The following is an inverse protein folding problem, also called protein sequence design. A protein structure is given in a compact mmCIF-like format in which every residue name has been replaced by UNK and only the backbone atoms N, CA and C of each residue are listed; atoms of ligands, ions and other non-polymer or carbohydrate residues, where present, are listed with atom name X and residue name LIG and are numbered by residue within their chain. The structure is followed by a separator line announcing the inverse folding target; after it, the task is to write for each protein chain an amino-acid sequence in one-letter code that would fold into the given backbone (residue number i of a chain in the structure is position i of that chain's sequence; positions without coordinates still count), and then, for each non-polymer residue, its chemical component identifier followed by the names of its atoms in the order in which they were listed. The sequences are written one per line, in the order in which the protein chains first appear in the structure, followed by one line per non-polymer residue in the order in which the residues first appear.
data_IF_983092093699
#
_entry.id   IF_983092093699
#
_cell.length_a   1.000
_cell.length_b   1.000
_cell.length_c   1.000
_cell.angle_alpha   90.00
_cell.angle_beta   90.00
_cell.angle_gamma   90.00
#
_symmetry.space_group_name_H-M   'P 1'
#
loop_
_entity.id
_entity.type
_entity.pdbx_description
1 polymer ?
#
# COMPACT_ATOMS: atom_id res chain seq x y z
N UNK A 1 44.65 33.50 3.14
CA UNK A 1 43.78 32.48 4.04
C UNK A 1 43.16 31.28 3.29
N UNK A 2 43.21 30.19 2.46
CA UNK A 2 42.68 29.39 1.95
C UNK A 2 41.50 28.81 2.42
N UNK A 3 39.82 28.95 2.40
CA UNK A 3 39.04 28.12 2.63
C UNK A 3 38.82 26.60 2.05
N UNK A 4 39.64 25.55 2.76
CA UNK A 4 38.95 24.19 2.28
C UNK A 4 37.41 23.83 2.86
N UNK A 5 36.60 23.35 2.42
CA UNK A 5 35.36 22.51 2.53
C UNK A 5 35.36 21.34 2.05
N UNK A 6 35.55 20.78 3.51
CA UNK A 6 35.24 18.82 3.42
C UNK A 6 33.90 18.85 3.85
N UNK A 7 33.04 18.21 3.15
CA UNK A 7 31.92 17.66 3.28
C UNK A 7 31.82 16.34 3.89
N UNK A 8 31.15 16.27 5.14
CA UNK A 8 31.65 14.61 5.63
C UNK A 8 30.07 14.31 5.56
N UNK A 9 29.89 13.43 5.06
CA UNK A 9 28.49 12.73 4.97
C UNK A 9 28.43 11.65 6.15
N UNK A 10 27.84 11.96 6.88
CA UNK A 10 27.24 10.80 7.75
C UNK A 10 26.21 9.93 7.72
N UNK A 11 26.19 8.98 7.31
CA UNK A 11 25.18 7.84 7.05
C UNK A 11 24.61 7.28 7.99
N UNK A 12 23.46 7.21 8.61
CA UNK A 12 23.25 6.71 9.94
C UNK A 12 22.43 5.29 9.05
N UNK A 13 22.65 4.38 9.03
CA UNK A 13 22.01 3.28 8.54
C UNK A 13 20.67 2.68 9.40
N UNK A 14 19.55 3.18 8.97
CA UNK A 14 18.56 2.64 9.56
C UNK A 14 17.09 3.31 8.95
N UNK A 15 15.95 2.66 8.76
CA UNK A 15 15.03 2.91 8.01
C UNK A 15 15.12 4.41 7.29
N UNK A 16 15.01 3.88 5.86
CA UNK A 16 14.50 5.41 5.14
C UNK A 16 14.77 6.70 5.36
N UNK A 17 15.56 7.26 6.15
CA UNK A 17 16.00 8.88 6.46
C UNK A 17 17.50 8.36 5.85
N UNK A 18 18.11 9.43 4.97
CA UNK A 18 18.79 9.55 4.77
C UNK A 18 19.19 11.06 5.35
N UNK A 19 20.03 12.02 6.58
CA UNK A 19 20.79 13.14 6.61
C UNK A 19 22.04 13.64 6.13
N UNK A 20 21.95 14.71 6.00
CA UNK A 20 23.00 15.40 5.25
C UNK A 20 23.75 16.92 6.55
N UNK A 21 24.35 16.39 7.58
CA UNK A 21 24.89 17.26 8.03
C UNK A 21 25.66 18.43 7.58
N UNK A 22 25.51 19.77 7.69
CA UNK A 22 26.56 20.96 6.52
C UNK A 22 27.06 21.75 7.68
N UNK A 23 28.19 21.01 8.75
CA UNK A 23 29.57 22.21 8.21
C UNK A 23 30.26 21.76 9.47
N UNK A 24 31.60 21.53 9.39
CA UNK A 24 32.16 21.43 10.43
C UNK A 24 34.12 22.33 10.18
N UNK A 25 34.42 23.06 11.23
CA UNK A 25 35.73 23.79 10.78
C UNK A 25 36.28 22.97 11.11
N UNK A 26 38.13 23.68 11.02
CA UNK A 26 39.35 23.37 11.21
C UNK A 26 39.73 23.80 11.83
N UNK A 27 40.53 23.32 13.42
CA UNK A 27 41.64 23.61 13.37
C UNK A 27 42.78 23.18 13.80
N UNK A 28 43.93 23.67 13.12
CA UNK A 28 45.62 24.22 13.04
C UNK A 28 46.41 22.72 13.37
N UNK A 29 45.25 21.29 13.51
CA UNK A 29 45.99 20.19 13.36
C UNK A 29 45.73 18.99 12.55
N UNK A 30 46.04 18.20 11.50
CA UNK A 30 45.61 17.36 10.60
C UNK A 30 44.67 15.93 11.59
N UNK A 31 44.08 16.11 12.75
CA UNK A 31 43.01 15.41 13.82
C UNK A 31 41.87 15.91 13.73
N UNK A 32 40.81 14.56 13.15
CA UNK A 32 39.50 15.15 13.61
C UNK A 32 39.38 15.09 15.22
N UNK A 33 39.04 15.38 16.50
CA UNK A 33 38.52 15.38 17.48
C UNK A 33 37.38 16.26 17.91
N UNK A 34 35.68 15.04 17.38
CA UNK A 34 34.59 15.75 18.26
C UNK A 34 34.49 15.12 19.62
N UNK A 35 34.45 15.95 20.86
CA UNK A 35 33.85 15.45 22.02
C UNK A 35 32.14 15.43 21.96
N UNK A 36 32.01 14.52 22.45
CA UNK A 36 30.27 14.48 22.67
C UNK A 36 29.53 15.84 22.91
N UNK A 37 30.12 16.83 23.60
CA UNK A 37 29.72 18.04 24.31
C UNK A 37 29.58 19.17 23.46
N UNK A 38 30.53 19.00 22.38
CA UNK A 38 29.12 19.99 21.26
C UNK A 38 27.92 19.88 20.51
N UNK A 39 27.49 18.57 20.65
CA UNK A 39 26.04 18.36 20.67
C UNK A 39 25.08 18.69 21.53
N UNK A 40 25.30 19.31 22.13
CA UNK A 40 24.38 20.07 23.06
C UNK A 40 23.27 21.06 22.66
N UNK A 41 22.31 20.62 21.95
CA UNK A 41 21.38 21.29 21.31
C UNK A 41 20.00 20.16 20.75
N UNK A 42 21.29 18.54 20.98
CA UNK A 42 20.34 17.77 20.61
C UNK A 42 19.92 16.65 21.78
N UNK A 43 18.59 17.24 22.41
CA UNK A 43 18.24 16.40 23.69
C UNK A 43 18.50 14.73 22.70
N UNK A 44 18.89 13.65 23.12
CA UNK A 44 18.74 12.37 23.27
C UNK A 44 18.37 11.90 24.26
N UNK A 45 17.02 11.97 24.95
CA UNK A 45 16.27 11.35 25.97
C UNK A 45 16.81 10.17 26.28
N UNK A 46 17.98 9.90 27.15
CA UNK A 46 18.17 8.48 27.21
C UNK A 46 17.01 8.23 28.47
N UNK A 47 15.77 7.57 29.12
CA UNK A 47 14.97 7.49 29.93
C UNK A 47 15.38 6.03 29.88
N UNK A 48 16.29 5.39 30.83
CA UNK A 48 16.66 4.27 31.73
C UNK A 48 14.99 4.07 32.39
N UNK A 49 13.92 3.94 31.71
CA UNK A 49 12.72 2.67 32.25
C UNK A 49 12.77 1.01 31.93
N UNK A 50 12.13 0.60 32.63
CA UNK A 50 11.94 -0.61 31.96
C UNK A 50 10.82 -0.81 31.09
N UNK A 51 11.02 -0.61 29.54
CA UNK A 51 10.29 -0.66 28.92
C UNK A 51 9.73 -2.51 28.25
N UNK A 52 8.33 -2.96 28.92
CA UNK A 52 8.70 -4.07 28.68
C UNK A 52 8.51 -4.12 26.81
N UNK A 53 9.11 -5.04 25.95
CA UNK A 53 8.80 -4.67 25.03
C UNK A 53 7.89 -3.71 24.30
N UNK A 54 8.65 -2.88 23.46
CA UNK A 54 8.21 -2.34 22.00
C UNK A 54 8.35 -3.27 21.20
N UNK A 55 7.78 -3.53 20.80
CA UNK A 55 7.42 -4.80 19.75
C UNK A 55 7.59 -4.11 18.89
N UNK A 56 8.94 -4.54 18.67
CA UNK A 56 9.66 -4.06 16.79
C UNK A 56 8.49 -3.73 15.76
N UNK A 57 7.64 -2.80 15.48
CA UNK A 57 6.44 -2.18 14.97
C UNK A 57 6.95 -2.50 13.20
N UNK A 58 7.02 -3.89 12.52
CA UNK A 58 7.08 -4.26 11.35
C UNK A 58 6.49 -3.32 10.44
N UNK A 59 7.06 -2.62 9.63
CA UNK A 59 5.97 -2.11 8.71
C UNK A 59 5.29 -3.38 7.70
N UNK A 60 3.86 -2.53 7.70
CA UNK A 60 2.94 -3.64 6.95
C UNK A 60 2.37 -3.25 5.69
N UNK A 61 2.75 -3.83 4.88
CA UNK A 61 1.85 -3.76 3.29
C UNK A 61 0.92 -5.15 3.57
N UNK A 62 0.30 -4.06 3.12
CA UNK A 62 -1.14 -4.97 2.28
C UNK A 62 -1.30 -4.95 0.78
N UNK A 63 -1.31 -6.74 0.58
CA UNK A 63 -1.66 -6.63 -0.80
C UNK A 63 -2.98 -7.02 -1.09
N UNK A 64 -4.00 -5.90 -1.50
CA UNK A 64 -5.31 -6.46 -1.41
C UNK A 64 -5.62 -6.44 -3.49
N UNK A 65 -6.22 -7.73 -3.55
CA UNK A 65 -7.04 -7.91 -4.59
C UNK A 65 -8.68 -9.03 -4.49
N UNK A 66 -9.13 -8.39 -5.19
CA UNK A 66 -10.52 -8.34 -5.19
C UNK A 66 -10.87 -9.83 -6.36
N UNK A 67 -11.99 -10.74 -5.79
CA UNK A 67 -11.82 -11.38 -6.77
C UNK A 67 -13.36 -12.03 -6.90
N UNK A 68 -14.08 -12.95 -8.15
CA UNK A 68 -15.48 -13.00 -8.34
C UNK A 68 -15.07 -14.56 -8.68
N UNK A 69 -15.72 -15.53 -8.40
CA UNK A 69 -16.16 -17.11 -9.11
C UNK A 69 -16.21 -16.95 -10.47
N UNK A 70 -15.54 -17.78 -11.17
CA UNK A 70 -16.24 -18.41 -12.26
C UNK A 70 -16.74 -19.81 -12.17
N UNK A 71 -18.00 -19.78 -13.30
CA UNK A 71 -19.06 -21.36 -13.08
C UNK A 71 -18.10 -22.71 -12.73
N UNK A 72 -16.77 -22.06 -13.91
CA UNK A 72 -15.54 -23.47 -13.96
C UNK A 72 -14.83 -23.69 -12.87
N UNK A 73 -15.07 -22.42 -12.13
CA UNK A 73 -14.10 -22.75 -10.52
C UNK A 73 -14.51 -24.71 -9.73
N UNK A 74 -13.27 -25.56 -9.94
CA UNK A 74 -13.81 -26.31 -8.59
C UNK A 74 -12.73 -26.97 -7.81
N UNK A 75 -11.71 -25.91 -7.88
CA UNK A 75 -10.67 -26.31 -6.63
C UNK A 75 -10.14 -24.59 -6.89
N UNK A 76 -9.11 -24.61 -5.39
CA UNK A 76 -8.05 -23.60 -5.73
C UNK A 76 -7.31 -23.47 -6.67
N UNK A 77 -6.48 -24.45 -7.07
CA UNK A 77 -6.09 -24.89 -8.80
C UNK A 77 -6.32 -24.40 -9.59
N UNK A 78 -7.35 -24.08 -9.63
CA UNK A 78 -8.02 -23.41 -11.08
C UNK A 78 -7.94 -21.90 -10.84
N UNK A 79 -8.01 -21.37 -9.71
CA UNK A 79 -7.89 -19.73 -9.46
C UNK A 79 -6.45 -19.15 -9.76
N UNK A 80 -6.49 -17.83 -10.46
CA UNK A 80 -5.26 -17.04 -10.51
C UNK A 80 -4.72 -16.53 -9.40
N UNK A 81 -5.49 -16.35 -7.98
CA UNK A 81 -5.08 -16.31 -6.66
C UNK A 81 -4.05 -17.31 -6.47
N UNK A 82 -4.10 -18.93 -6.58
CA UNK A 82 -3.36 -19.79 -6.52
C UNK A 82 -2.14 -20.05 -7.83
N UNK A 83 -2.49 -19.72 -8.76
CA UNK A 83 -1.73 -20.54 -9.61
C UNK A 83 -0.36 -19.24 -10.34
N UNK A 84 -0.94 -18.02 -10.14
CA UNK A 84 -0.25 -16.60 -10.36
C UNK A 84 0.41 -15.52 -9.64
N UNK A 85 -0.79 -14.95 -8.57
CA UNK A 85 -0.32 -13.85 -7.80
C UNK A 85 0.09 -14.04 -7.01
N UNK A 86 -0.23 -15.16 -6.24
CA UNK A 86 0.54 -15.98 -4.75
C UNK A 86 1.98 -16.31 -4.82
N UNK A 87 2.20 -17.19 -6.08
CA UNK A 87 3.42 -17.20 -6.50
C UNK A 87 4.59 -16.61 -6.83
N UNK A 88 3.56 -15.39 -7.32
CA UNK A 88 4.55 -14.17 -7.72
C UNK A 88 4.80 -13.57 -6.71
N UNK A 89 4.42 -13.13 -5.92
CA UNK A 89 4.46 -12.77 -4.23
C UNK A 89 5.75 -13.25 -3.46
N UNK A 90 5.77 -14.75 -3.72
CA UNK A 90 6.72 -15.47 -3.01
C UNK A 90 7.92 -15.37 -3.48
N UNK A 91 7.86 -15.18 -4.62
CA UNK A 91 9.25 -15.02 -5.57
C UNK A 91 9.56 -13.96 -5.49
N UNK A 92 8.92 -12.57 -5.53
CA UNK A 92 9.55 -11.21 -5.47
C UNK A 92 9.97 -10.38 -4.61
N UNK A 93 8.90 -10.79 -3.43
CA UNK A 93 9.33 -10.30 -2.05
C UNK A 93 10.54 -10.59 -1.49
N UNK A 94 11.15 -9.92 -1.44
CA UNK A 94 12.72 -10.13 -1.13
C UNK A 94 13.16 -10.76 0.25
N UNK A 95 13.97 -11.22 0.50
CA UNK A 95 14.27 -11.92 2.13
C UNK A 95 14.77 -10.62 2.51
N UNK A 96 15.86 -9.33 2.02
CA UNK A 96 15.83 -8.57 2.93
C UNK A 96 14.56 -7.39 3.22
N UNK A 97 13.32 -7.08 2.80
CA UNK A 97 12.65 -6.56 2.35
C UNK A 97 11.95 -7.41 3.56
N UNK A 98 11.47 -8.64 3.50
CA UNK A 98 10.40 -9.64 4.93
C UNK A 98 11.67 -9.59 6.29
N UNK A 99 12.56 -8.58 6.40
CA UNK A 99 13.48 -8.29 7.98
C UNK A 99 13.05 -6.89 8.12
N UNK A 100 12.18 -6.28 7.48
CA UNK A 100 11.72 -4.65 8.05
C UNK A 100 9.92 -4.68 7.58
N UNK A 101 9.65 -5.60 6.86
CA UNK A 101 8.56 -5.25 6.08
C UNK A 101 7.50 -6.75 6.39
N UNK A 102 5.98 -6.83 7.22
CA UNK A 102 5.44 -7.82 6.49
C UNK A 102 4.29 -7.63 5.96
N UNK A 103 4.57 -8.36 5.16
CA UNK A 103 3.51 -8.38 3.64
C UNK A 103 2.27 -9.80 3.99
N UNK A 104 0.93 -8.86 3.89
CA UNK A 104 -0.28 -9.43 4.42
C UNK A 104 -1.13 -9.64 2.81
N UNK A 105 -1.56 -10.75 2.42
CA UNK A 105 -2.58 -10.70 1.43
C UNK A 105 -3.97 -10.92 1.79
N UNK A 106 -4.86 -9.89 1.61
CA UNK A 106 -6.04 -9.42 1.62
C UNK A 106 -6.75 -9.91 0.20
N UNK A 107 -8.08 -10.63 0.47
CA UNK A 107 -8.79 -10.98 -0.65
C UNK A 107 -10.07 -10.78 -0.38
N UNK A 108 -10.70 -9.70 -1.16
CA UNK A 108 -12.33 -9.69 -1.00
C UNK A 108 -13.02 -10.03 -2.02
N UNK A 109 -13.99 -10.49 -1.40
CA UNK A 109 -15.18 -10.98 -2.08
C UNK A 109 -16.55 -10.83 -2.25
N UNK A 110 -17.83 -10.79 -2.57
CA UNK A 110 -19.07 -10.63 -2.65
C UNK A 110 -19.53 -11.59 -1.66
N UNK A 111 -20.64 -11.17 -0.85
CA UNK A 111 -21.21 -12.06 0.29
C UNK A 111 -22.17 -13.05 -0.66
N UNK A 112 -22.25 -13.15 -1.84
CA UNK A 112 -23.02 -14.11 -3.12
C UNK A 112 -21.83 -14.43 -3.65
N UNK A 113 -20.84 -14.70 -3.00
CA UNK A 113 -20.13 -15.52 -4.34
C UNK A 113 -20.00 -17.19 -3.65
N UNK A 114 -20.65 -18.09 -4.44
CA UNK A 114 -20.64 -19.39 -3.74
C UNK A 114 -19.33 -20.03 -3.83
N UNK A 115 -18.26 -20.28 -4.45
CA UNK A 115 -17.08 -20.31 -4.11
C UNK A 115 -16.51 -20.03 -2.97
N UNK A 116 -15.89 -19.12 -2.59
CA UNK A 116 -15.33 -18.17 -1.69
C UNK A 116 -16.18 -17.91 -0.65
N UNK A 117 -17.42 -18.44 -0.34
CA UNK A 117 -18.02 -18.36 0.82
C UNK A 117 -18.28 -20.06 1.46
N UNK A 118 -17.41 -20.59 0.72
CA UNK A 118 -16.96 -22.32 1.35
C UNK A 118 -15.66 -22.00 2.53
N UNK A 119 -15.73 -22.29 3.71
CA UNK A 119 -14.96 -22.25 4.39
C UNK A 119 -13.69 -23.22 3.71
N UNK A 120 -14.14 -24.11 3.60
CA UNK A 120 -13.00 -25.54 2.78
C UNK A 120 -12.20 -24.39 1.94
N UNK A 121 -12.81 -23.74 0.53
CA UNK A 121 -12.31 -23.42 -0.40
C UNK A 121 -10.95 -22.46 0.50
N UNK A 122 -11.26 -21.35 1.33
CA UNK A 122 -10.47 -20.48 1.75
C UNK A 122 -9.63 -21.26 2.74
N UNK A 123 -9.69 -22.11 3.33
CA UNK A 123 -8.82 -23.07 4.20
C UNK A 123 -8.10 -23.62 3.37
N UNK A 124 -8.47 -23.90 2.23
CA UNK A 124 -7.52 -25.33 1.22
C UNK A 124 -6.46 -23.77 0.60
N UNK A 125 -6.98 -22.99 0.56
CA UNK A 125 -5.83 -21.45 -0.37
C UNK A 125 -5.07 -21.05 1.15
N UNK A 126 -5.27 -21.12 2.00
CA UNK A 126 -4.73 -20.42 3.24
C UNK A 126 -3.51 -21.75 4.20
N UNK A 127 -3.82 -23.05 3.49
CA UNK A 127 -2.63 -23.76 4.13
C UNK A 127 -1.55 -24.12 2.71
N UNK A 128 -2.39 -23.43 1.32
CA UNK A 128 -1.20 -23.61 0.50
C UNK A 128 -0.02 -22.46 0.37
N UNK A 129 -0.12 -21.84 0.55
CA UNK A 129 1.07 -20.49 0.68
C UNK A 129 1.75 -20.61 2.26
N UNK A 130 2.70 -19.41 2.01
CA UNK A 130 3.87 -18.90 3.31
C UNK A 130 3.08 -17.44 3.36
N UNK A 131 2.44 -16.75 2.40
CA UNK A 131 2.01 -15.72 2.85
C UNK A 131 0.72 -15.33 3.24
N UNK A 132 0.66 -14.59 4.69
CA UNK A 132 -0.52 -14.73 5.38
C UNK A 132 -1.94 -14.19 4.64
N UNK A 133 -2.75 -14.85 4.49
CA UNK A 133 -3.95 -14.45 3.47
C UNK A 133 -5.34 -14.15 4.41
N UNK A 134 -5.96 -13.32 4.21
CA UNK A 134 -7.00 -12.93 5.10
C UNK A 134 -8.66 -12.79 3.61
N UNK A 135 -9.29 -12.54 4.19
CA UNK A 135 -10.79 -12.28 3.38
C UNK A 135 -11.48 -11.75 4.09
N UNK A 136 -12.23 -11.25 3.30
CA UNK A 136 -13.48 -10.53 3.66
C UNK A 136 -13.97 -10.21 2.57
N UNK A 137 -15.78 -10.79 3.13
CA UNK A 137 -17.00 -10.45 2.24
C UNK A 137 -17.45 -9.45 2.73
N UNK A 138 -17.94 -8.93 1.25
CA UNK A 138 -18.51 -7.30 1.10
C UNK A 138 -20.35 -7.82 0.38
N UNK A 139 -21.21 -6.70 1.12
CA UNK A 139 -22.23 -7.34 0.81
C UNK A 139 -22.14 -6.91 -0.57
N UNK A 140 -22.71 -7.77 -1.88
CA UNK A 140 -23.68 -6.99 -2.62
C UNK A 140 -24.57 -6.30 -2.84
N UNK A 141 -23.90 -4.87 -3.08
CA UNK A 141 -25.11 -3.84 -3.59
C UNK A 141 -26.04 -4.17 -4.90
N UNK A 142 -27.19 -4.48 -5.09
CA UNK A 142 -28.27 -4.94 -5.82
C UNK A 142 -28.04 -3.43 -6.69
N UNK A 143 -28.39 -3.08 -6.37
CA UNK A 143 -28.22 -1.28 -7.24
C UNK A 143 -26.61 -1.14 -8.06
N UNK A 144 -25.70 -1.49 -7.62
CA UNK A 144 -24.44 -1.42 -8.15
C UNK A 144 -23.55 -2.65 -8.63
N UNK A 145 -24.09 -3.15 -9.79
CA UNK A 145 -23.77 -5.21 -9.62
C UNK A 145 -22.59 -5.14 -10.20
N UNK A 146 -21.74 -4.29 -10.81
CA UNK A 146 -20.69 -3.89 -11.43
C UNK A 146 -19.65 -3.64 -10.58
N UNK A 147 -19.81 -3.05 -9.46
CA UNK A 147 -18.80 -2.60 -8.22
C UNK A 147 -17.93 -3.50 -7.82
N UNK A 148 -16.56 -3.56 -7.70
CA UNK A 148 -15.60 -3.84 -7.27
C UNK A 148 -15.40 -3.72 -5.96
N UNK A 149 -15.10 -4.43 -4.65
CA UNK A 149 -15.51 -3.88 -3.22
C UNK A 149 -14.05 -3.82 -2.52
N UNK A 150 -13.37 -2.77 -3.24
CA UNK A 150 -12.07 -2.14 -3.49
C UNK A 150 -12.09 -1.03 -1.84
N UNK A 151 -13.00 -0.29 -1.60
CA UNK A 151 -13.05 0.96 -1.07
C UNK A 151 -13.57 0.00 0.18
N UNK A 152 -14.18 -1.30 0.57
CA UNK A 152 -14.17 -2.07 1.82
C UNK A 152 -12.98 -2.62 2.54
N UNK A 153 -12.43 -3.69 1.18
CA UNK A 153 -11.27 -4.32 1.47
C UNK A 153 -9.97 -3.28 2.07
N UNK A 154 -9.44 -2.09 1.08
CA UNK A 154 -8.45 -1.27 1.28
C UNK A 154 -8.79 -0.67 2.93
N UNK A 155 -10.25 -0.44 3.26
CA UNK A 155 -10.81 0.62 4.29
C UNK A 155 -10.21 -0.59 5.76
N UNK A 156 -10.74 -1.63 5.39
CA UNK A 156 -10.48 -2.87 6.68
C UNK A 156 -8.87 -3.11 6.80
N UNK A 157 -7.86 -2.80 5.94
CA UNK A 157 -6.55 -3.45 5.78
C UNK A 157 -6.27 -1.70 6.09
N UNK A 158 -6.42 -0.55 5.99
CA UNK A 158 -5.69 0.32 6.73
C UNK A 158 -6.26 0.03 8.53
N UNK A 159 -7.51 -0.29 8.73
CA UNK A 159 -7.86 -0.05 10.04
C UNK A 159 -7.23 -1.62 10.83
N UNK A 160 -6.93 -2.35 10.24
CA UNK A 160 -5.90 -3.56 10.70
C UNK A 160 -4.98 -2.97 10.66
N UNK A 161 -4.02 -1.70 10.63
CA UNK A 161 -2.89 -1.42 10.48
C UNK A 161 -1.88 -1.62 9.53
N UNK A 162 -2.40 -1.45 8.15
CA UNK A 162 -1.31 -1.51 6.85
C UNK A 162 -0.84 -0.42 7.13
N UNK A 163 0.39 -0.08 6.97
CA UNK A 163 1.06 1.53 6.44
C UNK A 163 1.13 1.38 4.88
N UNK A 164 1.21 0.56 4.14
CA UNK A 164 1.16 0.74 2.87
C UNK A 164 -0.21 -0.58 2.03
N UNK A 165 -0.79 0.14 1.85
CA UNK A 165 -1.17 -0.77 0.63
C UNK A 165 -1.68 -0.94 -1.00
N UNK A 166 -0.96 -1.90 -1.82
CA UNK A 166 -0.89 -2.16 -2.65
C UNK A 166 -2.10 -3.15 -3.69
N UNK A 167 -2.92 -2.20 -4.65
CA UNK A 167 -3.95 -2.76 -5.05
C UNK A 167 -3.08 -3.39 -6.33
N UNK A 168 -4.05 -4.33 -6.65
CA UNK A 168 -4.09 -5.36 -7.39
C UNK A 168 -5.16 -6.00 -7.87
N UNK A 169 -5.18 -6.70 -8.97
CA UNK A 169 -6.02 -7.52 -9.76
C UNK A 169 -5.75 -8.82 -9.20
N UNK A 170 -6.90 -9.91 -9.29
CA UNK A 170 -6.80 -11.38 -8.79
C UNK A 170 -5.76 -12.05 -10.42
N UNK A 171 -5.77 -11.73 -11.06
CA UNK A 171 -5.06 -12.53 -12.05
C UNK A 171 -3.96 -11.46 -12.54
N UNK A 172 -3.10 -10.59 -11.32
CA UNK A 172 -2.08 -9.98 -11.68
C UNK A 172 -0.25 -10.72 -11.49
N UNK A 173 0.31 -10.20 -12.17
CA UNK A 173 2.15 -11.06 -11.26
C UNK A 173 2.79 -10.31 -11.61
N UNK A 174 3.58 -10.29 -10.23
CA UNK A 174 4.53 -9.51 -9.49
C UNK A 174 5.82 -10.31 -10.74
N UNK A 175 6.53 -9.32 -11.80
CA UNK A 175 7.89 -9.79 -11.90
C UNK A 175 8.81 -9.39 -11.57
N UNK A 176 9.35 -8.42 -10.88
CA UNK A 176 10.37 -7.84 -10.45
C UNK A 176 10.69 -7.72 -8.48
N UNK A 177 11.40 -8.30 -8.47
CA UNK A 177 12.06 -8.16 -7.10
C UNK A 177 11.86 -6.96 -6.23
N UNK A 178 11.86 -6.66 -5.08
CA UNK A 178 12.22 -5.59 -4.78
C UNK A 178 11.87 -4.47 -4.95
N UNK A 179 10.39 -4.83 -4.91
CA UNK A 179 9.12 -3.52 -5.39
C UNK A 179 8.94 -3.14 -4.15
N UNK A 180 8.38 -3.49 -3.09
CA UNK A 180 8.13 -2.64 -2.14
C UNK A 180 9.29 -2.19 -1.82
N UNK A 181 10.65 -1.98 -1.73
CA UNK A 181 11.64 -1.43 -1.47
C UNK A 181 11.60 -0.15 -2.20
N UNK A 182 11.34 -0.62 -3.47
CA UNK A 182 10.87 0.85 -4.76
C UNK A 182 10.25 2.20 -4.53
N UNK A 183 8.61 0.77 -4.54
CA UNK A 183 8.03 2.23 -4.03
C UNK A 183 8.16 2.69 -2.93
N UNK A 184 7.91 2.29 -1.78
CA UNK A 184 7.93 2.69 0.04
C UNK A 184 9.14 4.34 -0.20
N UNK A 185 10.13 3.77 -1.16
CA UNK A 185 11.51 4.60 -0.99
C UNK A 185 10.93 6.07 -2.29
N UNK A 186 9.89 5.65 -3.15
CA UNK A 186 9.22 6.54 -4.25
C UNK A 186 8.64 7.70 -3.50
N UNK A 187 7.84 7.03 -2.58
CA UNK A 187 6.62 7.76 -1.46
C UNK A 187 7.09 8.51 -0.80
N UNK A 188 8.10 8.02 0.07
CA UNK A 188 9.14 9.11 0.91
C UNK A 188 9.75 10.25 0.42
N UNK A 189 9.92 10.30 -1.00
CA UNK A 189 10.33 11.84 -1.88
C UNK A 189 9.50 12.53 -2.10
N UNK A 190 8.47 11.92 -2.15
CA UNK A 190 6.82 13.54 -2.26
C UNK A 190 7.41 14.12 -1.20
N UNK A 191 6.66 15.79 -1.92
CA UNK A 191 6.31 16.89 -1.19
C UNK A 191 5.00 17.02 -0.81
N UNK A 192 4.53 16.78 0.69
CA UNK A 192 5.24 15.97 1.57
C UNK A 192 5.31 15.00 1.33
N UNK A 193 6.01 13.79 2.18
CA UNK A 193 6.23 12.97 1.98
C UNK A 193 4.98 11.58 2.11
N UNK A 194 5.14 10.61 1.72
CA UNK A 194 3.87 9.37 1.81
C UNK A 194 2.71 10.14 1.05
N UNK A 195 2.49 11.76 0.31
CA UNK A 195 1.48 12.17 -0.09
C UNK A 195 2.10 11.58 -1.40
N UNK A 196 1.18 10.60 -1.99
CA UNK A 196 1.09 10.41 -3.36
C UNK A 196 0.87 8.92 -3.80
N UNK A 197 0.83 8.78 -4.86
CA UNK A 197 0.54 7.42 -5.61
C UNK A 197 1.96 6.73 -6.64
N UNK A 198 2.06 5.51 -6.30
CA UNK A 198 3.61 4.95 -7.21
C UNK A 198 2.69 3.29 -7.92
N UNK A 199 3.12 3.03 -8.71
CA UNK A 199 2.65 1.94 -9.61
C UNK A 199 3.43 0.99 -10.44
N UNK A 200 2.98 0.00 -10.75
CA UNK A 200 4.03 -0.86 -11.65
C UNK A 200 4.14 -0.14 -12.87
N UNK A 201 5.07 -0.46 -13.73
CA UNK A 201 5.27 -0.60 -15.90
C UNK A 201 4.13 -1.81 -15.70
N UNK A 202 3.37 -1.97 -15.99
CA UNK A 202 2.40 -2.94 -16.77
C UNK A 202 2.53 -2.68 -18.93
N UNK A 203 3.14 -3.85 -19.44
CA UNK A 203 2.48 -3.56 -20.93
C UNK A 203 1.97 -4.20 -21.79
N UNK A 204 0.78 -4.43 -20.46
CA UNK A 204 -0.55 -5.13 -20.94
C UNK A 204 -1.99 -3.85 -20.66
N UNK A 205 -2.96 -4.32 -21.36
CA UNK A 205 -4.04 -3.08 -21.38
C UNK A 205 -3.68 -1.83 -21.27
N UNK A 206 -3.98 -1.30 -20.88
CA UNK A 206 -4.02 0.50 -20.86
C UNK A 206 -2.84 0.57 -19.88
N UNK A 207 -1.62 0.78 -20.95
CA UNK A 207 -0.42 1.17 -20.13
C UNK A 207 0.37 3.02 -20.55
N UNK A 208 -1.04 3.76 -20.02
CA UNK A 208 -1.54 5.11 -19.92
C UNK A 208 -1.57 5.26 -18.40
N UNK A 209 -2.33 4.71 -18.06
CA UNK A 209 -2.96 4.44 -16.96
C UNK A 209 -2.14 3.88 -15.58
N UNK A 210 -2.36 3.63 -13.94
CA UNK A 210 -1.86 2.89 -13.55
C UNK A 210 -3.14 2.05 -13.02
N UNK A 211 -3.07 0.71 -13.89
CA UNK A 211 -3.73 -0.33 -13.51
C UNK A 211 -4.04 -1.42 -12.68
N UNK A 212 -2.68 -0.68 -11.44
CA UNK A 212 -2.17 -1.56 -10.25
C UNK A 212 -1.78 -0.01 -9.56
N UNK A 213 -1.61 0.12 -8.15
CA UNK A 213 -0.93 1.02 -7.39
C UNK A 213 -0.72 1.01 -5.96
N UNK A 214 0.18 1.85 -5.40
CA UNK A 214 0.85 1.49 -4.17
C UNK A 214 0.94 2.93 -3.85
N UNK A 215 -0.02 2.75 -2.80
CA UNK A 215 -0.11 4.14 -1.85
C UNK A 215 0.11 3.73 -0.29
N UNK A 216 0.69 4.77 0.46
CA UNK A 216 0.95 4.90 1.43
C UNK A 216 -0.81 5.12 2.50
N UNK A 217 -0.68 4.75 3.83
CA UNK A 217 -2.57 5.14 4.48
C UNK A 217 -2.70 6.47 4.43
N UNK A 218 -1.97 7.04 4.75
CA UNK A 218 -2.12 8.66 4.34
C UNK A 218 -3.42 8.90 2.87
N UNK A 219 -3.19 7.95 2.37
CA UNK A 219 -4.40 8.00 1.12
C UNK A 219 -5.54 8.20 1.46
N UNK A 220 -5.72 7.27 2.19
CA UNK A 220 -7.13 7.08 3.30
C UNK A 220 -7.32 8.23 3.90
N UNK A 221 -6.34 8.91 4.50
CA UNK A 221 -6.13 9.73 5.45
C UNK A 221 -7.06 10.95 4.59
N UNK A 222 -6.54 11.31 3.79
CA UNK A 222 -6.85 12.32 2.58
C UNK A 222 -8.45 12.28 2.40
N UNK A 223 -8.95 10.90 1.67
CA UNK A 223 -10.12 10.55 1.04
C UNK A 223 -10.86 9.67 2.21
N UNK A 224 -11.09 9.10 2.83
CA UNK A 224 -11.58 8.42 3.66
C UNK A 224 -11.99 6.79 2.98
N UNK A 225 -11.79 7.16 2.04
CA UNK A 225 -12.33 5.88 1.37
C UNK A 225 -10.60 6.08 0.37
N UNK A 226 -10.66 4.63 -0.17
CA UNK A 226 -9.28 4.45 -1.48
C UNK A 226 -9.54 4.67 -2.50
N UNK A 227 -11.14 5.03 -3.50
CA UNK A 227 -11.80 5.54 -4.43
C UNK A 227 -12.91 6.14 -4.14
N UNK A 228 -13.07 7.61 -4.71
CA UNK A 228 -14.60 7.75 -4.97
C UNK A 228 -16.18 7.07 -4.87
N UNK A 229 -16.74 6.68 -4.08
CA UNK A 229 -17.81 6.11 -3.73
C UNK A 229 -18.42 5.95 -5.32
N UNK A 230 -18.38 7.11 -6.02
CA UNK A 230 -19.26 6.93 -7.27
C UNK A 230 -18.91 5.90 -8.76
N UNK A 231 -17.44 5.72 -8.32
CA UNK A 231 -17.21 4.75 -9.18
C UNK A 231 -17.21 2.89 -8.86
N UNK A 232 -17.75 2.43 -9.68
CA UNK A 232 -17.95 1.00 -9.63
C UNK A 232 -16.41 -0.11 -10.11
N UNK A 233 -15.97 0.41 -11.11
CA UNK A 233 -14.77 -0.06 -11.97
C UNK A 233 -13.52 0.53 -12.73
N UNK A 234 -14.58 1.29 -13.83
CA UNK A 234 -13.59 0.96 -14.75
C UNK A 234 -12.65 2.49 -14.70
N UNK A 235 -13.42 3.55 -14.15
CA UNK A 235 -12.86 5.05 -13.64
C UNK A 235 -12.22 4.78 -12.46
N UNK A 236 -11.75 3.80 -11.74
CA UNK A 236 -11.05 4.23 -10.75
C UNK A 236 -9.63 4.21 -10.88
N UNK A 237 -9.05 3.39 -12.11
CA UNK A 237 -7.53 3.34 -12.47
C UNK A 237 -7.37 4.70 -12.97
N UNK A 238 -7.98 5.34 -14.03
CA UNK A 238 -8.51 7.26 -14.58
C UNK A 238 -7.75 8.15 -13.17
N UNK A 239 -9.17 7.85 -12.24
CA UNK A 239 -9.07 8.05 -10.78
C UNK A 239 -7.50 8.47 -10.02
N UNK A 240 -7.27 7.04 -9.86
CA UNK A 240 -6.12 7.37 -9.13
C UNK A 240 -4.75 8.01 -9.65
N UNK A 241 -4.81 7.67 -11.16
CA UNK A 241 -3.63 8.17 -11.81
C UNK A 241 -3.36 9.57 -12.06
N UNK A 242 -4.64 10.44 -11.86
CA UNK A 242 -4.53 11.77 -12.08
C UNK A 242 -5.12 12.35 -10.94
N UNK A 243 -5.38 12.11 -9.48
CA UNK A 243 -5.97 12.95 -8.24
C UNK A 243 -4.70 13.64 -7.83
N UNK A 244 -3.42 13.00 -7.71
CA UNK A 244 -2.23 13.33 -6.95
C UNK A 244 -1.45 14.27 -8.37
N UNK A 245 -1.95 14.07 -9.35
CA UNK A 245 -1.17 15.14 -10.34
C UNK A 245 0.56 14.81 -10.80
N UNK A 246 0.89 15.50 -11.64
CA UNK A 246 2.23 14.57 -12.36
C UNK A 246 3.17 14.52 -11.40
N UNK A 247 2.96 15.68 -10.37
CA UNK A 247 4.26 15.75 -8.93
C UNK A 247 4.48 14.98 -7.99
N UNK A 248 3.51 14.25 -7.85
CA UNK A 248 3.06 12.87 -6.62
C UNK A 248 2.43 11.85 -7.30
N UNK A 249 2.66 11.58 -8.81
CA UNK A 249 2.13 10.11 -9.23
C UNK A 249 3.64 10.09 -10.25
N UNK A 250 3.72 8.72 -9.90
CA UNK A 250 4.86 7.94 -10.28
C UNK A 250 4.53 6.46 -10.87
N UNK A 251 4.90 6.49 -12.14
CA UNK A 251 5.17 5.31 -12.83
C UNK A 251 6.52 4.53 -12.74
N UNK A 252 6.93 3.57 -12.10
CA UNK A 252 8.20 2.71 -11.43
C UNK A 252 9.04 2.24 -12.98
N UNK A 253 9.42 2.50 -14.03
CA UNK A 253 10.00 2.22 -14.73
C UNK A 253 10.56 0.19 -14.68
N UNK A 254 11.61 0.33 -13.40
CA UNK A 254 11.94 -0.82 -12.35
C UNK A 254 11.44 -1.81 -11.87
N UNK A 255 10.41 -1.67 -11.33
CA UNK A 255 8.90 -2.75 -10.86
C UNK A 255 7.75 -2.90 -12.43
N UNK A 256 7.80 -3.88 -12.42
CA UNK A 256 6.75 -4.73 -13.79
C UNK A 256 6.03 -5.43 -13.13
N UNK A 257 5.17 -5.48 -13.29
CA UNK A 257 3.82 -5.99 -13.50
C UNK A 257 3.45 -7.00 -15.01
N UNK A 258 2.42 -8.05 -14.80
CA UNK A 258 2.10 -8.78 -15.70
C UNK A 258 0.90 -9.23 -15.64
N UNK A 259 -0.40 -8.69 -16.22
CA UNK A 259 -1.64 -8.99 -15.87
C UNK A 259 -2.29 -9.74 -17.48
N UNK A 260 -2.47 -10.55 -16.56
CA UNK A 260 -3.07 -11.77 -17.34
C UNK A 260 -4.62 -11.17 -17.91
N UNK A 261 -4.90 -10.31 -18.37
CA UNK A 261 -6.16 -10.07 -19.50
C UNK A 261 -6.46 -10.64 -20.15
N UNK A 262 -5.75 -11.63 -20.67
CA UNK A 262 -6.93 -12.93 -21.80
C UNK A 262 -7.37 -14.55 -20.74
N UNK A 263 -7.02 -14.27 -19.46
CA UNK A 263 -7.46 -15.62 -18.69
C UNK A 263 -8.87 -15.48 -18.10
N UNK A 264 -9.31 -14.16 -18.16
CA UNK A 264 -10.67 -13.59 -18.09
C UNK A 264 -11.63 -12.91 -18.34
N UNK A 265 -11.28 -12.37 -19.69
CA UNK A 265 -11.67 -11.33 -20.68
C UNK A 265 -12.20 -10.04 -20.14
N UNK A 266 -13.65 -9.68 -21.29
CA UNK A 266 -13.77 -8.23 -20.45
C UNK A 266 -15.12 -9.05 -19.01
N UNK A 267 -14.57 -8.96 -18.20
CA UNK A 267 -15.25 -8.99 -16.84
C UNK A 267 -16.37 -7.59 -16.76
N UNK A 268 -16.31 -6.54 -16.79
CA UNK A 268 -17.24 -5.73 -17.05
C UNK A 268 -17.67 -4.36 -17.83
N UNK A 269 -19.07 -4.51 -17.90
CA UNK A 269 -19.61 -3.33 -18.87
C UNK A 269 -19.01 -1.58 -18.38
N UNK A 270 -18.56 -1.54 -19.78
CA UNK A 270 -18.42 0.09 -19.53
C UNK A 270 -19.02 1.06 -19.40
N UNK A 271 -19.22 1.42 -18.44
CA UNK A 271 -20.62 2.38 -17.88
C UNK A 271 -19.97 4.36 -18.11
N UNK A 272 -20.29 4.21 -19.59
CA UNK A 272 -19.82 5.76 -20.14
C UNK A 272 -20.42 7.07 -19.35
N UNK A 273 -21.81 6.75 -18.22
CA UNK A 273 -22.15 7.96 -17.97
C UNK A 273 -20.79 8.28 -16.73
N UNK A 274 -20.46 7.62 -15.95
CA UNK A 274 -19.67 7.91 -15.10
C UNK A 274 -18.18 9.12 -15.23
N UNK A 275 -17.71 8.54 -16.71
CA UNK A 275 -16.78 8.97 -17.73
C UNK A 275 -16.97 10.50 -17.25
N UNK A 276 -18.59 11.25 -17.45
CA UNK A 276 -18.85 12.60 -16.84
C UNK A 276 -18.42 12.78 -15.97
N UNK A 277 -18.76 12.24 -14.43
CA UNK A 277 -18.11 12.54 -12.95
C UNK A 277 -16.35 12.75 -12.74
N UNK A 278 -15.85 11.74 -13.60
CA UNK A 278 -14.15 11.83 -13.52
C UNK A 278 -13.19 13.64 -13.11
N UNK A 279 -13.89 14.14 -13.97
CA UNK A 279 -13.64 15.72 -13.75
C UNK A 279 -13.86 16.49 -12.44
N UNK A 280 -14.96 15.92 -12.76
CA UNK A 280 -15.71 16.52 -10.66
C UNK A 280 -14.72 15.82 -9.76
N UNK A 281 -14.85 14.97 -9.67
CA UNK A 281 -14.10 13.89 -8.74
C UNK A 281 -12.81 14.09 -8.95
N UNK A 282 -11.56 14.28 -9.46
CA UNK A 282 -10.71 14.87 -9.80
C UNK A 282 -10.45 16.24 -9.36
N UNK A 283 -11.55 17.15 -9.38
CA UNK A 283 -11.12 18.32 -8.87
C UNK A 283 -11.56 18.61 -6.95
N UNK A 284 -12.31 17.46 -6.44
CA UNK A 284 -12.49 17.45 -5.43
C UNK A 284 -11.38 16.68 -4.75
N UNK A 285 -11.09 15.52 -5.28
CA UNK A 285 -9.50 14.69 -5.11
C UNK A 285 -8.45 15.52 -4.79
N UNK A 286 -8.25 16.74 -5.69
CA UNK A 286 -6.89 17.60 -5.28
C UNK A 286 -7.22 18.63 -4.26
N UNK A 287 -8.58 19.19 -4.11
CA UNK A 287 -8.48 20.14 -3.27
C UNK A 287 -8.63 19.31 -1.72
N UNK A 288 -8.61 17.88 -1.75
CA UNK A 288 -9.11 16.99 -0.67
C UNK A 288 -7.65 17.03 0.14
N UNK A 289 -6.81 16.84 -0.76
CA UNK A 289 -4.91 16.76 -1.23
C UNK A 289 -4.33 18.16 -0.35
N UNK A 290 -4.68 19.13 -0.99
CA UNK A 290 -4.21 20.34 -0.82
C UNK A 290 -4.56 20.64 0.91
N UNK A 291 -5.98 20.44 0.84
CA UNK A 291 -6.41 20.90 2.26
C UNK A 291 -5.77 19.98 3.38
N UNK A 292 -5.61 19.00 2.92
CA UNK A 292 -4.44 17.69 3.94
C UNK A 292 -2.87 18.55 4.27
N UNK A 293 -2.52 18.52 2.62
CA UNK A 293 -1.44 19.24 3.11
C UNK A 293 -1.07 20.77 3.96
N UNK A 294 -2.03 21.43 3.66
CA UNK A 294 -2.11 22.81 4.58
C UNK A 294 -2.11 22.20 5.88
N UNK A 295 -3.01 21.38 6.50
CA UNK A 295 -3.29 20.98 8.02
C UNK A 295 -2.16 20.48 8.09
N UNK A 296 -1.66 19.68 7.27
CA UNK A 296 -0.31 18.97 8.05
C UNK A 296 0.80 18.87 7.23
N UNK A 297 1.24 20.14 7.24
CA UNK A 297 2.89 20.93 7.48
C UNK A 297 3.38 20.87 8.87
N UNK A 298 2.54 20.87 9.62
CA UNK A 298 2.67 20.70 11.46
C UNK A 298 3.20 19.28 11.74
N UNK A 299 2.88 18.42 11.31
CA UNK A 299 3.20 16.87 11.95
C UNK A 299 2.24 15.49 11.00
N UNK A 300 2.82 14.40 10.85
CA UNK A 300 2.23 13.16 10.37
C UNK A 300 2.12 12.66 11.63
N UNK A 301 0.60 12.20 12.03
CA UNK A 301 0.16 11.68 13.52
C UNK A 301 0.82 10.45 13.10
N UNK A 302 1.76 9.49 14.29
CA UNK A 302 1.76 8.07 14.80
C UNK A 302 -0.02 7.36 15.50
N UNK A 303 -0.58 6.83 14.16
CA UNK A 303 -1.83 6.28 13.93
C UNK A 303 -1.59 5.26 15.36
N UNK A 304 -2.59 5.26 16.41
CA UNK A 304 -3.19 3.36 16.93
C UNK A 304 -3.81 2.82 16.23
N UNK A 305 -3.21 1.49 15.87
CA UNK A 305 -4.26 0.35 15.40
C UNK A 305 -5.51 0.41 16.32
N UNK A 306 -6.81 0.40 15.53
CA UNK A 306 -7.84 0.57 15.74
C UNK A 306 -8.73 -0.53 15.32
N UNK A 307 -9.64 -0.94 16.22
CA UNK A 307 -10.58 -2.31 15.33
C UNK A 307 -11.31 -2.01 14.73
N UNK A 308 -11.56 -3.00 13.80
CA UNK A 308 -11.94 -2.90 12.17
C UNK A 308 -13.93 -2.05 11.94
N UNK A 309 -13.77 -0.93 11.80
CA UNK A 309 -15.24 -0.55 11.60
C UNK A 309 -16.34 -1.76 10.61
N UNK A 310 -17.01 -2.54 11.39
CA UNK A 310 -17.44 -3.50 10.68
C UNK A 310 -18.61 -3.68 10.19
N UNK A 311 -18.97 -2.36 10.03
CA UNK A 311 -20.64 -1.92 9.39
C UNK A 311 -20.74 -2.42 8.38
N UNK A 312 -20.00 -1.91 7.46
CA UNK A 312 -20.23 -2.34 5.78
C UNK A 312 -19.36 -4.10 5.60
N UNK A 313 -18.91 -4.75 6.27
CA UNK A 313 -18.59 -6.30 5.86
C UNK A 313 -19.68 -7.24 6.74
N UNK A 314 -19.98 -8.31 5.48
CA UNK A 314 -20.02 -9.49 5.79
C UNK A 314 -19.44 -10.24 6.43
N UNK A 315 -18.24 -10.74 6.62
CA UNK A 315 -17.59 -11.84 7.52
C UNK A 315 -15.90 -11.05 6.79
N UNK A 316 -15.50 -11.94 8.05
CA UNK A 316 -13.94 -11.74 7.88
C UNK A 316 -13.01 -12.67 8.13
N UNK A 317 -11.96 -13.31 8.19
CA UNK A 317 -11.26 -14.86 8.11
C UNK A 317 -9.52 -14.26 7.95
N UNK A 318 -9.01 -15.27 8.68
CA UNK A 318 -7.82 -15.64 8.67
C UNK A 318 -7.00 -14.20 9.37
N UNK A 319 -6.10 -13.62 9.95
CA UNK A 319 -5.47 -13.30 10.79
C UNK A 319 -5.92 -12.09 10.66
N UNK A 320 -6.62 -11.20 10.06
CA UNK A 320 -7.20 -9.63 10.27
C UNK A 320 -8.61 -10.02 11.63
N UNK A 321 -8.95 -11.68 11.57
CA UNK A 321 -9.97 -12.31 12.14
C UNK A 321 -9.74 -12.56 13.40
N UNK A 322 -8.63 -12.63 13.50
CA UNK A 322 -8.01 -13.31 14.67
C UNK A 322 -7.24 -11.70 15.43
N UNK A 323 -7.31 -11.21 14.96
CA UNK A 323 -6.48 -9.33 15.26
C UNK A 323 -8.24 -9.01 15.93
N UNK A 324 -8.86 -8.89 15.09
CA UNK A 324 -10.49 -8.74 16.11
C UNK A 324 -11.20 -9.20 16.97
N UNK A 325 -10.90 -10.82 16.98
CA UNK A 325 -11.19 -11.03 18.28
C UNK A 325 -10.48 -10.60 19.53
N UNK A 326 -9.22 -10.72 19.36
CA UNK A 326 -8.24 -10.24 20.51
C UNK A 326 -8.53 -8.54 21.01
N UNK A 327 -8.96 -7.85 20.36
CA UNK A 327 -9.80 -6.22 20.98
C UNK A 327 -10.86 -6.19 20.69
#
# INVERSE_FOLDING_TARGET
MLWLIAVVTVTISGFFFSATLARAYLENDLSWKTTIDELEGILIESGGENFADEADSQIVVAIVACTKSKDDWKSVNATALHNILIPSIERTVTPSETKHVRVDLVIGFDDNDPFWNDPQKRKELQLSTRVPISFISVPKQPSRPFRIPFNEVCKASYEYGADFIARVNDDSEFISPGWITKAVNRLSQYNPPWVGVVGPTCRQGNTKILTHDFVHRTHIDIFDNYYPDEFDNWWIDDWITYVYGPKRTTKLPDWEMFHHTSKHGQRYQVEQSLKRQLPLSLRQGARQIELFVQRNESQVPLHERTVLGTDRLAGIWGPMADFVALH
#
